data_IF_431051957062
#
_entry.id   IF_431051957062
#
_cell.length_a   1.000
_cell.length_b   1.000
_cell.length_c   1.000
_cell.angle_alpha   90.00
_cell.angle_beta   90.00
_cell.angle_gamma   90.00
#
_symmetry.space_group_name_H-M   'P 1'
#
loop_
_entity.id
_entity.type
_entity.pdbx_description
1 polymer ?
#
# COMPACT_ATOMS: atom_id res chain seq x y z
N UNK A 1 -2.40 8.96 14.32
CA UNK A 1 -0.87 8.57 15.04
C UNK A 1 -1.76 8.90 16.57
N UNK A 2 -1.07 8.44 17.79
CA UNK A 2 -1.22 8.24 19.07
C UNK A 2 0.11 9.32 19.90
N UNK A 3 0.30 10.22 20.53
CA UNK A 3 1.31 11.13 21.07
C UNK A 3 0.35 11.68 22.23
N UNK A 4 1.87 11.54 23.12
CA UNK A 4 1.41 11.84 24.76
C UNK A 4 1.19 13.05 25.02
N UNK A 5 0.29 13.39 25.58
CA UNK A 5 -1.11 14.41 25.89
C UNK A 5 -0.02 15.67 25.71
N UNK A 6 1.29 16.06 26.54
CA UNK A 6 1.85 17.42 26.26
C UNK A 6 2.85 17.43 24.97
N UNK A 7 2.95 16.72 24.13
CA UNK A 7 3.36 16.98 22.89
C UNK A 7 2.26 16.82 21.50
N UNK A 8 1.22 16.45 21.72
CA UNK A 8 -0.20 16.60 20.97
C UNK A 8 -0.81 18.44 20.41
N UNK A 9 -0.30 19.09 21.73
CA UNK A 9 -0.42 20.27 20.80
C UNK A 9 0.63 20.96 19.49
N UNK A 10 1.67 20.71 19.73
CA UNK A 10 3.33 20.95 19.18
C UNK A 10 2.81 20.26 18.03
N UNK A 11 2.46 18.54 17.85
CA UNK A 11 2.20 18.27 16.62
C UNK A 11 0.98 18.84 15.98
N UNK A 12 -0.19 18.93 16.60
CA UNK A 12 -1.54 19.86 15.56
C UNK A 12 -0.71 21.26 14.98
N UNK A 13 0.10 22.06 15.66
CA UNK A 13 0.67 23.22 15.07
C UNK A 13 1.51 23.20 14.22
N UNK A 14 2.43 21.90 13.88
CA UNK A 14 3.39 22.02 12.84
C UNK A 14 2.32 21.03 11.55
N UNK A 15 1.02 20.53 11.96
CA UNK A 15 0.30 20.19 10.65
C UNK A 15 -1.21 21.33 10.07
N UNK A 16 -1.08 22.38 10.82
CA UNK A 16 -1.50 23.89 10.36
C UNK A 16 -1.06 24.23 9.54
N UNK A 17 0.57 24.31 10.46
CA UNK A 17 1.79 25.19 9.48
C UNK A 17 1.81 24.78 7.90
N UNK A 18 1.79 23.38 8.02
CA UNK A 18 1.78 22.50 6.23
C UNK A 18 0.44 22.76 5.76
N UNK A 19 -0.64 23.49 6.17
CA UNK A 19 -1.52 23.49 5.46
C UNK A 19 -2.95 22.30 5.60
N UNK A 20 -2.86 21.52 6.47
CA UNK A 20 -3.88 20.56 6.65
C UNK A 20 -4.86 21.01 7.69
N UNK A 21 -6.32 21.25 7.10
CA UNK A 21 -7.16 21.88 7.84
C UNK A 21 -7.81 20.73 8.87
N UNK A 22 -7.60 19.32 8.44
CA UNK A 22 -8.94 18.40 8.46
C UNK A 22 -8.06 17.38 9.76
N UNK A 23 -7.45 18.04 10.91
CA UNK A 23 -7.29 17.15 12.19
C UNK A 23 -7.93 17.31 12.93
N UNK A 24 -8.08 16.24 13.90
CA UNK A 24 -8.97 15.93 14.90
C UNK A 24 -7.87 15.57 16.43
N UNK A 25 -7.77 16.18 17.67
CA UNK A 25 -7.14 15.04 18.51
C UNK A 25 -8.45 14.88 19.37
N UNK A 26 -8.28 13.45 19.62
CA UNK A 26 -9.13 12.68 21.20
C UNK A 26 -8.26 12.50 22.09
N UNK A 27 -8.12 13.10 22.97
CA UNK A 27 -7.38 12.80 24.65
C UNK A 27 -8.00 11.53 25.13
N UNK A 28 -7.07 10.67 25.31
CA UNK A 28 -7.06 9.25 25.82
C UNK A 28 -7.10 9.21 27.63
N UNK A 29 -7.89 8.23 27.98
CA UNK A 29 -8.06 8.38 29.24
C UNK A 29 -6.96 7.99 30.11
N UNK A 30 -5.68 7.73 29.40
CA UNK A 30 -4.11 6.74 29.85
C UNK A 30 -3.51 8.04 29.56
N UNK A 31 -3.47 9.50 29.31
CA UNK A 31 -2.42 10.31 28.97
C UNK A 31 -1.66 10.53 27.63
N UNK A 32 -2.26 9.52 26.73
CA UNK A 32 -2.03 9.85 25.71
C UNK A 32 -2.85 10.22 24.82
N UNK A 33 -2.58 11.16 23.72
CA UNK A 33 -3.64 12.01 22.73
C UNK A 33 -3.59 10.96 21.18
N UNK A 34 -4.80 10.93 21.01
CA UNK A 34 -5.17 9.98 19.36
C UNK A 34 -5.08 11.48 18.57
N UNK A 35 -4.40 11.95 17.33
CA UNK A 35 -4.13 12.52 16.45
C UNK A 35 -5.01 12.04 15.19
N UNK A 36 -5.84 12.57 14.72
CA UNK A 36 -6.40 11.98 13.32
C UNK A 36 -6.61 13.01 12.37
N UNK A 37 -5.96 12.27 11.09
CA UNK A 37 -5.04 13.67 9.66
C UNK A 37 -5.85 12.45 8.88
N UNK A 38 -6.74 13.04 7.76
CA UNK A 38 -7.32 12.50 6.28
C UNK A 38 -6.05 13.36 5.48
N UNK A 39 -5.57 13.07 4.94
CA UNK A 39 -5.09 13.06 3.63
C UNK A 39 -4.93 13.00 2.52
N UNK A 40 -4.48 13.56 1.47
CA UNK A 40 -4.33 12.79 0.10
C UNK A 40 -3.16 12.28 0.00
N UNK A 41 -3.00 11.09 -0.96
CA UNK A 41 -2.24 10.00 -1.40
C UNK A 41 -0.72 10.91 -1.70
N UNK A 42 -0.38 11.81 -2.16
CA UNK A 42 0.23 12.54 -2.83
C UNK A 42 1.03 13.05 -1.25
N UNK A 43 0.35 13.53 -0.23
CA UNK A 43 1.12 14.38 0.62
C UNK A 43 1.04 12.91 2.16
N UNK A 44 0.71 11.95 2.19
CA UNK A 44 1.26 10.96 3.15
C UNK A 44 2.92 10.52 3.17
N UNK A 45 3.52 10.36 2.47
CA UNK A 45 4.93 9.76 2.20
C UNK A 45 5.75 11.18 3.33
N UNK A 46 5.05 12.77 2.72
CA UNK A 46 6.40 13.93 3.79
C UNK A 46 5.45 13.73 5.06
N UNK A 47 4.38 13.53 5.56
CA UNK A 47 4.03 13.75 6.25
C UNK A 47 4.57 12.44 7.48
N UNK A 48 4.58 11.47 6.99
CA UNK A 48 5.06 10.50 7.67
C UNK A 48 6.57 11.14 7.86
N UNK A 49 7.31 11.13 6.99
CA UNK A 49 8.90 11.80 7.02
C UNK A 49 8.97 12.32 8.32
N UNK A 50 7.93 13.56 8.27
CA UNK A 50 8.15 14.47 9.34
C UNK A 50 7.49 14.50 10.49
N UNK A 51 6.62 13.22 10.64
CA UNK A 51 6.12 12.86 12.44
C UNK A 51 7.35 11.87 12.44
N UNK A 52 8.12 11.01 11.85
CA UNK A 52 8.96 9.97 12.13
C UNK A 52 10.47 10.78 12.55
N UNK A 53 10.39 12.14 11.75
CA UNK A 53 11.68 12.99 12.33
C UNK A 53 12.09 13.78 13.38
N UNK A 54 10.32 13.94 13.58
CA UNK A 54 9.93 14.95 15.14
C UNK A 54 9.59 13.75 16.69
N UNK A 55 9.14 12.98 16.05
CA UNK A 55 8.03 11.94 17.12
C UNK A 55 8.90 10.60 17.57
N UNK A 56 9.78 9.84 16.16
CA UNK A 56 9.97 8.70 16.50
C UNK A 56 11.02 8.06 17.46
N UNK A 57 11.35 9.04 18.09
CA UNK A 57 12.43 8.41 19.52
C UNK A 57 11.55 8.22 21.14
N UNK A 58 9.68 8.66 20.33
CA UNK A 58 9.65 8.80 21.85
C UNK A 58 8.36 7.16 21.52
N UNK A 59 8.66 6.41 23.23
CA UNK A 59 8.42 4.85 23.19
C UNK A 59 6.91 4.88 22.85
N UNK A 60 5.91 6.27 23.24
CA UNK A 60 4.76 5.71 22.49
C UNK A 60 4.06 6.40 21.73
N UNK A 61 4.89 6.68 20.38
CA UNK A 61 4.78 7.18 19.06
C UNK A 61 4.20 6.01 18.69
N UNK A 62 3.00 5.97 17.68
CA UNK A 62 2.61 5.21 17.05
C UNK A 62 1.87 5.88 15.82
N UNK A 63 1.88 5.66 14.84
CA UNK A 63 1.41 6.31 13.57
C UNK A 63 0.28 4.51 12.76
N UNK A 64 -0.52 4.79 12.24
CA UNK A 64 -1.49 3.87 11.82
C UNK A 64 -1.97 4.46 10.03
N UNK A 65 -1.63 3.94 9.10
CA UNK A 65 -2.34 4.66 8.05
C UNK A 65 -3.19 3.57 7.56
N UNK A 66 -3.89 4.31 6.90
CA UNK A 66 -5.62 3.49 6.77
C UNK A 66 -6.58 4.42 5.73
N UNK A 67 -6.56 3.20 4.19
CA UNK A 67 -7.36 3.92 3.62
C UNK A 67 -8.59 4.15 4.06
N UNK A 68 -8.88 5.27 3.21
CA UNK A 68 -10.59 5.62 3.30
C UNK A 68 -10.72 5.23 1.73
N UNK A 69 -11.81 4.21 2.35
CA UNK A 69 -12.89 3.30 1.18
C UNK A 69 -14.18 4.03 0.90
N UNK A 70 -14.65 5.34 1.77
CA UNK A 70 -15.85 6.07 0.94
C UNK A 70 -15.46 7.42 2.16
N UNK A 71 -15.91 8.94 1.64
CA UNK A 71 -15.90 9.77 2.05
C UNK A 71 -18.11 10.15 1.93
N UNK A 72 -18.51 10.59 2.70
CA UNK A 72 -19.65 11.18 2.77
C UNK A 72 -19.54 12.95 3.42
N UNK A 73 -19.94 13.88 2.95
CA UNK A 73 -20.74 13.79 1.29
C UNK A 73 -19.27 13.31 0.70
N UNK A 74 -19.79 13.21 -0.90
CA UNK A 74 -19.18 12.75 -1.83
C UNK A 74 -18.31 14.35 -2.37
N UNK A 75 -17.24 14.10 -2.21
CA UNK A 75 -16.62 15.43 -2.19
C UNK A 75 -16.50 15.42 -4.00
N UNK A 76 -16.33 16.19 -5.07
CA UNK A 76 -15.93 16.28 -6.49
C UNK A 76 -14.74 16.50 -6.57
N UNK A 77 -13.82 15.54 -7.22
CA UNK A 77 -12.70 15.73 -7.67
C UNK A 77 -12.22 16.60 -8.06
N UNK A 78 -11.52 17.90 -6.78
CA UNK A 78 -11.11 19.06 -7.46
C UNK A 78 -10.10 18.90 -8.48
N UNK A 79 -10.37 19.50 -10.01
CA UNK A 79 -9.34 19.91 -10.91
C UNK A 79 -8.20 20.46 -10.70
N UNK A 80 -7.23 19.67 -10.38
CA UNK A 80 -5.90 20.24 -10.47
C UNK A 80 -5.62 20.97 -11.40
N UNK A 81 -5.92 22.40 -10.80
CA UNK A 81 -5.76 23.67 -12.03
C UNK A 81 -4.44 24.06 -11.94
N UNK A 82 -3.31 22.76 -12.16
CA UNK A 82 -2.19 23.06 -13.18
C UNK A 82 -2.79 22.43 -14.83
N UNK A 83 -2.77 24.22 -15.44
CA UNK A 83 -3.37 24.48 -16.78
C UNK A 83 -1.98 24.03 -17.47
N UNK A 84 -2.14 22.95 -18.05
CA UNK A 84 -1.63 23.20 -19.66
C UNK A 84 -2.36 22.06 -20.67
N UNK A 85 -2.90 22.79 -21.89
CA UNK A 85 -3.99 22.68 -22.59
C UNK A 85 -3.33 21.36 -23.39
N UNK A 86 -4.07 19.94 -23.28
CA UNK A 86 -3.59 18.86 -24.28
C UNK A 86 -5.15 18.40 -24.06
N UNK A 87 -5.96 17.84 -24.77
CA UNK A 87 -6.62 17.28 -24.88
C UNK A 87 -7.16 16.02 -24.01
N UNK A 88 -8.32 15.34 -23.30
CA UNK A 88 -8.32 14.38 -21.97
C UNK A 88 -7.62 12.88 -23.46
N UNK A 89 -6.62 12.63 -23.23
CA UNK A 89 -6.38 11.18 -23.67
C UNK A 89 -7.26 10.00 -22.90
N UNK A 90 -7.78 9.52 -23.50
CA UNK A 90 -9.16 8.53 -22.81
C UNK A 90 -8.41 8.17 -21.41
N UNK A 91 -8.96 8.25 -20.39
CA UNK A 91 -8.62 7.67 -19.33
C UNK A 91 -8.10 6.23 -19.52
N UNK A 92 -6.85 5.84 -19.10
CA UNK A 92 -6.19 4.66 -18.91
C UNK A 92 -6.25 4.31 -17.91
N UNK A 93 -6.94 2.95 -17.64
CA UNK A 93 -6.54 1.81 -16.39
C UNK A 93 -5.58 2.21 -15.77
N UNK A 94 -4.22 3.05 -16.17
CA UNK A 94 -3.02 3.42 -15.90
C UNK A 94 -2.63 4.99 -15.74
N UNK A 95 -3.40 5.44 -14.73
CA UNK A 95 -3.00 6.90 -14.61
C UNK A 95 -2.35 6.46 -13.24
N UNK A 96 -0.72 6.36 -13.28
CA UNK A 96 0.34 6.73 -11.94
C UNK A 96 0.32 7.99 -11.23
N UNK A 97 -0.65 8.79 -11.73
CA UNK A 97 -0.85 9.91 -10.61
C UNK A 97 -1.79 9.64 -9.91
N UNK A 98 -2.94 9.04 -10.19
CA UNK A 98 -4.02 8.14 -9.14
C UNK A 98 -3.69 7.03 -8.45
N UNK A 99 -2.75 6.60 -9.06
CA UNK A 99 -1.92 5.32 -7.73
C UNK A 99 -1.10 5.35 -7.29
N UNK A 100 -0.70 6.63 -6.46
CA UNK A 100 0.84 6.61 -5.51
C UNK A 100 0.58 6.13 -4.19
N UNK A 101 0.64 4.70 -4.25
CA UNK A 101 0.85 4.33 -3.23
C UNK A 101 1.83 4.57 -1.79
N UNK A 102 2.02 4.15 -0.84
CA UNK A 102 3.10 4.80 0.47
C UNK A 102 3.90 3.65 0.18
N UNK A 103 5.55 3.80 0.62
CA UNK A 103 6.30 2.82 0.32
C UNK A 103 6.25 1.47 1.68
N UNK A 104 5.28 2.24 2.49
CA UNK A 104 5.20 1.86 3.61
C UNK A 104 4.07 0.62 3.50
N UNK A 105 2.86 1.05 2.83
CA UNK A 105 1.34 0.24 2.27
C UNK A 105 1.87 -0.84 1.29
N UNK A 106 2.91 -0.27 -0.01
CA UNK A 106 3.40 -1.85 -0.43
C UNK A 106 4.17 -2.39 -0.02
N UNK A 107 5.19 -1.89 0.93
CA UNK A 107 6.05 -3.11 2.02
C UNK A 107 4.91 -3.91 2.97
N UNK A 108 4.04 -3.15 3.45
CA UNK A 108 3.08 -4.16 4.49
C UNK A 108 1.84 -4.98 3.12
N UNK A 109 1.63 -4.95 2.40
CA UNK A 109 0.88 -5.43 1.10
C UNK A 109 1.69 -6.65 1.04
N UNK A 110 2.51 -6.13 0.66
CA UNK A 110 3.89 -7.14 -0.41
C UNK A 110 4.18 -8.18 0.90
N UNK A 111 4.32 -7.69 2.04
CA UNK A 111 5.07 -8.50 3.00
C UNK A 111 4.34 -9.65 3.73
N UNK A 112 2.58 -9.46 3.49
CA UNK A 112 1.58 -9.99 4.21
C UNK A 112 1.41 -11.32 2.79
N UNK A 113 1.21 -10.71 1.71
CA UNK A 113 0.73 -11.56 0.34
C UNK A 113 2.38 -12.62 -0.09
N UNK A 114 3.27 -12.70 0.67
CA UNK A 114 4.04 -13.50 0.28
C UNK A 114 4.23 -14.87 1.72
N UNK A 115 3.18 -14.61 2.14
CA UNK A 115 3.07 -15.92 3.10
C UNK A 115 2.59 -17.20 1.90
N UNK A 116 3.25 -18.10 1.83
CA UNK A 116 2.73 -19.46 1.39
C UNK A 116 1.56 -19.72 2.12
N UNK A 117 0.18 -20.23 0.88
CA UNK A 117 -0.95 -20.12 2.25
C UNK A 117 -1.75 -21.61 1.10
N UNK A 118 -2.51 -22.15 1.90
CA UNK A 118 -2.89 -23.82 0.89
C UNK A 118 -3.37 -23.25 0.40
N UNK A 119 -4.38 -22.21 -0.25
CA UNK A 119 -4.86 -21.67 -1.16
C UNK A 119 -3.92 -21.44 -2.37
N UNK A 120 -2.73 -20.99 -1.99
CA UNK A 120 -2.05 -20.76 -2.91
C UNK A 120 -1.34 -21.90 -3.67
N UNK A 121 -0.73 -23.02 -2.88
CA UNK A 121 -0.83 -24.04 -3.06
C UNK A 121 -1.86 -25.16 -4.13
N UNK A 122 -3.09 -25.07 -3.59
CA UNK A 122 -4.45 -25.46 -4.70
C UNK A 122 -4.42 -24.57 -5.70
N UNK A 123 -4.58 -23.32 -6.28
CA UNK A 123 -4.56 -22.97 -6.69
C UNK A 123 -3.32 -22.44 -7.87
N UNK A 124 -2.19 -23.17 -7.70
CA UNK A 124 -0.67 -23.48 -8.79
C UNK A 124 -0.90 -24.90 -9.05
N UNK A 125 -1.37 -25.68 -8.30
CA UNK A 125 -2.09 -27.33 -8.32
C UNK A 125 -3.32 -27.36 -9.22
N UNK A 126 -4.07 -26.22 -9.69
CA UNK A 126 -5.10 -26.48 -10.39
C UNK A 126 -4.59 -25.79 -11.81
N UNK A 127 -3.56 -24.79 -11.50
CA UNK A 127 -3.17 -23.95 -13.17
C UNK A 127 -2.22 -25.19 -13.55
N UNK A 128 -1.51 -26.02 -12.97
CA UNK A 128 -0.71 -27.16 -13.29
C UNK A 128 -1.65 -28.06 -14.11
N UNK A 129 -2.58 -28.73 -13.67
CA UNK A 129 -3.66 -29.14 -13.97
C UNK A 129 -3.81 -28.73 -15.44
N UNK A 130 -4.94 -26.95 -15.34
CA UNK A 130 -5.18 -26.69 -16.60
C UNK A 130 -4.18 -26.14 -17.82
N UNK A 131 -2.80 -25.76 -17.47
CA UNK A 131 -1.93 -26.06 -18.03
C UNK A 131 -1.51 -27.19 -18.62
N UNK A 132 -1.40 -28.33 -18.50
CA UNK A 132 -1.12 -29.69 -18.94
C UNK A 132 -2.15 -30.19 -19.88
N UNK A 133 -3.81 -29.59 -19.31
CA UNK A 133 -4.86 -29.75 -20.53
C UNK A 133 -4.86 -28.82 -21.35
N UNK A 134 -4.42 -27.59 -21.04
CA UNK A 134 -4.02 -26.55 -22.36
C UNK A 134 -2.88 -27.40 -23.44
N UNK A 135 -2.02 -28.19 -22.89
CA UNK A 135 -1.03 -28.33 -23.81
C UNK A 135 -1.39 -29.49 -24.88
N UNK A 136 -2.03 -30.92 -24.02
CA UNK A 136 -2.66 -31.67 -24.33
C UNK A 136 -3.27 -31.53 -25.43
N UNK A 137 -4.18 -30.28 -25.52
CA UNK A 137 -5.53 -29.91 -26.52
C UNK A 137 -4.56 -28.64 -27.40
N UNK A 138 -3.50 -28.59 -27.33
CA UNK A 138 -2.70 -27.79 -28.52
C UNK A 138 -3.06 -26.02 -28.28
N UNK A 139 -4.01 -25.61 -27.06
CA UNK A 139 -4.62 -24.22 -26.98
C UNK A 139 -3.82 -23.07 -26.31
N UNK A 140 -3.30 -22.46 -27.09
CA UNK A 140 -2.34 -21.48 -26.33
C UNK A 140 -3.05 -20.43 -25.36
N UNK A 141 -4.15 -20.16 -25.92
CA UNK A 141 -5.44 -19.48 -24.69
C UNK A 141 -5.45 -20.23 -23.65
N UNK A 142 -5.67 -21.53 -23.41
CA UNK A 142 -5.85 -22.17 -21.90
C UNK A 142 -4.83 -22.12 -21.06
N UNK A 143 -3.36 -22.16 -21.37
CA UNK A 143 -2.22 -22.33 -21.10
C UNK A 143 -1.58 -20.57 -20.74
N UNK A 144 -2.44 -19.70 -21.69
CA UNK A 144 -2.32 -18.16 -20.99
C UNK A 144 -3.16 -18.40 -19.91
N UNK A 145 -4.36 -18.54 -20.34
CA UNK A 145 -5.23 -18.56 -18.96
C UNK A 145 -4.73 -19.33 -17.88
N UNK A 146 -4.28 -19.99 -17.51
CA UNK A 146 -3.31 -20.85 -16.42
C UNK A 146 -2.75 -19.84 -15.49
N UNK A 147 -2.13 -18.96 -16.30
CA UNK A 147 -1.32 -17.77 -16.10
C UNK A 147 -2.17 -16.89 -14.90
N UNK A 148 -3.19 -16.72 -15.53
CA UNK A 148 -3.61 -15.63 -14.64
C UNK A 148 -4.57 -16.23 -13.29
N UNK A 149 -4.61 -17.53 -12.96
CA UNK A 149 -5.25 -18.01 -12.45
C UNK A 149 -4.25 -18.32 -11.09
N UNK A 150 -2.80 -18.48 -11.41
CA UNK A 150 -2.00 -18.84 -10.21
C UNK A 150 -2.02 -17.14 -9.86
N UNK A 151 -1.91 -16.79 -8.45
CA UNK A 151 -1.56 -15.47 -8.20
C UNK A 151 0.33 -14.99 -8.19
N UNK A 152 1.12 -15.33 -8.91
CA UNK A 152 2.21 -15.33 -9.00
C UNK A 152 2.72 -13.94 -9.47
N UNK A 153 2.38 -12.85 -8.97
CA UNK A 153 2.25 -11.62 -9.60
C UNK A 153 2.80 -11.00 -7.43
N UNK A 154 2.48 -11.44 -6.51
CA UNK A 154 2.51 -11.08 -5.74
C UNK A 154 3.92 -11.43 -4.42
N UNK A 155 4.66 -12.51 -4.98
CA UNK A 155 5.86 -13.11 -4.50
C UNK A 155 7.19 -11.94 -5.60
N UNK A 156 6.56 -11.88 -7.28
CA UNK A 156 7.75 -11.62 -7.86
C UNK A 156 7.70 -9.97 -7.72
N UNK A 157 6.60 -9.03 -7.13
CA UNK A 157 6.91 -7.92 -6.65
C UNK A 157 7.37 -7.74 -5.48
N UNK A 158 7.49 -8.93 -4.68
CA UNK A 158 8.44 -8.77 -3.49
C UNK A 158 9.60 -9.00 -3.42
N UNK A 159 10.22 -9.78 -4.42
CA UNK A 159 11.61 -9.72 -4.43
C UNK A 159 11.87 -8.30 -5.16
N UNK A 160 11.46 -8.24 -5.97
CA UNK A 160 11.69 -6.12 -6.60
C UNK A 160 12.00 -5.80 -5.57
N UNK A 161 11.03 -5.53 -4.66
CA UNK A 161 10.69 -4.52 -3.48
C UNK A 161 11.83 -5.18 -2.72
N UNK A 162 12.49 -6.17 -2.19
CA UNK A 162 13.41 -6.53 -1.26
C UNK A 162 14.57 -6.19 -1.85
N UNK A 163 14.93 -6.83 -3.38
CA UNK A 163 15.98 -6.35 -4.07
C UNK A 163 16.47 -4.71 -3.84
N UNK A 164 15.10 -3.23 -3.92
CA UNK A 164 15.66 -2.52 -4.12
C UNK A 164 15.54 -1.97 -2.53
N UNK A 165 15.33 -2.22 -1.66
CA UNK A 165 15.34 -1.79 0.11
C UNK A 165 16.73 -2.43 0.45
N UNK A 166 16.97 -3.42 -0.02
CA UNK A 166 17.58 -4.58 0.99
C UNK A 166 17.66 -5.60 1.76
N UNK A 167 16.61 -5.96 1.38
CA UNK A 167 16.07 -6.58 2.50
C UNK A 167 16.02 -7.95 2.35
N UNK A 168 16.95 -8.60 2.87
CA UNK A 168 16.92 -9.91 2.42
C UNK A 168 16.07 -11.01 3.27
N UNK A 169 15.27 -10.82 4.42
CA UNK A 169 14.56 -11.70 4.87
C UNK A 169 13.40 -11.67 4.03
N UNK A 170 13.13 -10.57 3.69
CA UNK A 170 11.70 -10.70 2.58
C UNK A 170 12.53 -10.83 1.27
N UNK A 171 13.84 -11.14 0.56
CA UNK A 171 14.26 -11.79 -0.84
C UNK A 171 13.69 -13.00 -0.17
N UNK A 172 14.57 -13.67 0.67
CA UNK A 172 13.84 -15.12 0.83
C UNK A 172 12.41 -15.35 1.14
N UNK A 173 11.97 -14.73 1.77
CA UNK A 173 10.51 -14.93 1.79
C UNK A 173 9.74 -15.40 0.67
N UNK A 174 10.30 -13.88 -0.29
CA UNK A 174 9.42 -14.05 -2.00
C UNK A 174 10.41 -15.74 -2.29
N UNK A 175 11.39 -15.81 -2.35
CA UNK A 175 12.13 -16.93 -3.24
C UNK A 175 11.37 -18.04 -2.44
N UNK A 176 11.08 -18.30 -1.52
CA UNK A 176 10.50 -19.78 -1.05
C UNK A 176 9.96 -19.72 -1.33
N UNK A 177 8.38 -18.74 -1.54
CA UNK A 177 7.32 -19.29 -1.66
C UNK A 177 6.87 -19.07 -3.77
N UNK A 178 8.03 -18.38 -4.21
CA UNK A 178 8.47 -18.81 -5.64
C UNK A 178 8.68 -20.52 -5.73
N UNK A 179 9.25 -20.99 -4.82
CA UNK A 179 10.36 -22.34 -5.45
C UNK A 179 9.39 -23.06 -4.47
N UNK A 180 8.15 -22.80 -3.50
CA UNK A 180 7.66 -23.23 -3.03
C UNK A 180 6.17 -24.09 -3.22
N UNK A 181 6.03 -23.07 -4.45
CA UNK A 181 4.75 -23.55 -5.24
C UNK A 181 5.16 -24.02 -6.61
N UNK A 182 6.35 -24.39 -6.50
CA UNK A 182 6.77 -25.16 -7.86
C UNK A 182 6.70 -26.81 -7.69
#
# INVERSE_FOLDING_TARGET
MSVSAEVAPYALEALKDEGYENVWMLESAGGLTLVRLILRPRDVERILDILDKNYGELAEFRVWVLDLEAVLPRQEPEEDSDNEAASPPARSLWDPRATRISREELYSDVSQATVLNWSYLLLVALSVIVATVGMVRGSQVVVLGAMVIAPLLNPNVALALASTLGDGALAVSAVTSLLGGA
#
